data_IF_833752302582
#
_entry.id   IF_833752302582
#
_cell.length_a   1.000
_cell.length_b   1.000
_cell.length_c   1.000
_cell.angle_alpha   90.00
_cell.angle_beta   90.00
_cell.angle_gamma   90.00
#
_symmetry.space_group_name_H-M   'P 1'
#
loop_
_entity.id
_entity.type
_entity.pdbx_description
1 polymer ?
#
# COMPACT_ATOMS: atom_id res chain seq x y z
N UNK A 1 -10.65 6.08 4.37
CA UNK A 1 -11.62 6.89 3.21
C UNK A 1 -12.92 6.13 2.34
N UNK A 2 -13.50 6.36 2.26
CA UNK A 2 -14.87 6.48 1.35
C UNK A 2 -15.00 6.99 0.94
N UNK A 3 -15.25 6.79 -0.73
CA UNK A 3 -15.20 7.46 -1.66
C UNK A 3 -16.24 6.77 -2.84
N UNK A 4 -17.60 7.47 -3.03
CA UNK A 4 -18.36 7.21 -3.68
C UNK A 4 -18.52 7.38 -5.05
N UNK A 5 -18.98 7.11 -6.11
CA UNK A 5 -18.57 6.92 -7.71
C UNK A 5 -19.38 7.99 -7.93
N UNK A 6 -18.44 8.80 -8.82
CA UNK A 6 -18.49 10.35 -9.50
C UNK A 6 -17.88 10.14 -10.95
N UNK A 7 -18.60 10.57 -11.73
CA UNK A 7 -17.44 10.95 -13.54
C UNK A 7 -16.21 11.87 -12.80
N UNK A 8 -16.33 12.74 -11.63
CA UNK A 8 -15.48 13.44 -11.48
C UNK A 8 -15.51 13.52 -10.01
N UNK A 9 -14.13 13.45 -9.60
CA UNK A 9 -13.88 13.69 -7.99
C UNK A 9 -12.62 15.06 -7.49
N UNK A 10 -13.42 15.61 -7.33
CA UNK A 10 -11.99 16.80 -6.92
C UNK A 10 -11.96 16.23 -4.97
N UNK A 11 -10.50 16.62 -4.66
CA UNK A 11 -10.15 16.40 -3.55
C UNK A 11 -9.03 17.52 -3.35
N UNK A 12 -9.71 17.63 -1.93
CA UNK A 12 -9.21 19.44 -2.02
C UNK A 12 -9.04 19.51 -0.43
N UNK A 13 -8.07 20.21 0.19
CA UNK A 13 -6.92 19.85 1.40
C UNK A 13 -6.05 20.84 1.62
N UNK A 14 -4.87 21.01 3.03
CA UNK A 14 -4.34 21.97 2.87
C UNK A 14 -3.02 21.07 2.07
N UNK A 15 -1.74 21.99 2.48
CA UNK A 15 -0.73 21.39 1.61
C UNK A 15 -0.12 19.83 2.91
N UNK A 16 0.41 19.23 2.41
CA UNK A 16 0.77 17.92 3.34
C UNK A 16 -0.23 17.42 3.60
N UNK A 17 -1.69 17.38 3.46
CA UNK A 17 -2.62 16.77 4.13
C UNK A 17 -3.08 15.33 3.42
N UNK A 18 -1.90 14.70 2.43
CA UNK A 18 -1.97 13.25 2.00
C UNK A 18 -2.60 13.18 1.05
N UNK A 19 -3.53 14.54 -0.05
CA UNK A 19 -3.86 14.10 -1.05
C UNK A 19 -3.14 13.25 -2.14
N UNK A 20 -1.95 13.94 -2.25
CA UNK A 20 -1.02 12.44 -3.16
C UNK A 20 -0.88 10.92 -2.74
N UNK A 21 -0.76 10.72 -1.81
CA UNK A 21 -0.39 9.44 -1.19
C UNK A 21 -1.65 8.63 -1.35
N UNK A 22 -3.32 9.64 -1.35
CA UNK A 22 -4.43 9.11 -1.57
C UNK A 22 -4.53 8.73 -2.99
N UNK A 23 -4.13 9.29 -3.97
CA UNK A 23 -3.87 9.48 -5.19
C UNK A 23 -3.60 8.30 -5.71
N UNK A 24 -2.24 8.14 -4.81
CA UNK A 24 -0.98 6.74 -5.26
C UNK A 24 -1.73 5.81 -4.65
N UNK A 25 -2.28 5.33 -3.11
CA UNK A 25 -3.06 4.47 -2.56
C UNK A 25 -4.06 3.82 -3.86
N UNK A 26 -5.08 4.63 -4.45
CA UNK A 26 -5.84 4.30 -5.41
C UNK A 26 -5.81 3.68 -6.59
N UNK A 27 -4.11 3.26 -7.00
CA UNK A 27 -3.61 2.88 -8.29
C UNK A 27 -2.81 2.13 -8.03
N UNK A 28 -2.59 1.68 -6.73
CA UNK A 28 -1.89 0.44 -6.35
C UNK A 28 -2.49 -0.98 -7.05
N UNK A 29 -3.52 -1.36 -6.19
CA UNK A 29 -4.18 -2.18 -7.19
C UNK A 29 -3.89 -2.73 -8.65
N UNK A 30 -4.14 -1.21 -9.42
CA UNK A 30 -4.20 -1.30 -10.73
C UNK A 30 -2.79 -0.99 -11.52
N UNK A 31 -1.80 -1.06 -11.07
CA UNK A 31 -0.54 -0.86 -11.52
C UNK A 31 0.13 -2.60 -11.93
N UNK A 32 0.47 -2.61 -13.31
CA UNK A 32 1.07 -3.50 -13.92
C UNK A 32 2.66 -2.95 -13.98
N UNK A 33 3.48 -4.09 -14.34
CA UNK A 33 4.53 -4.11 -14.68
C UNK A 33 5.12 -3.41 -15.67
N UNK A 34 4.44 -2.70 -16.48
CA UNK A 34 4.68 -1.71 -17.42
C UNK A 34 4.58 -0.46 -17.12
N UNK A 35 3.99 0.35 -16.03
CA UNK A 35 3.93 0.97 -15.67
C UNK A 35 5.48 1.21 -14.59
N UNK A 36 6.43 1.37 -15.00
CA UNK A 36 7.53 1.89 -14.63
C UNK A 36 7.88 2.66 -13.32
N UNK A 37 7.36 3.35 -13.59
CA UNK A 37 7.44 5.03 -12.54
C UNK A 37 6.86 4.79 -11.40
N UNK A 38 6.14 4.07 -10.63
CA UNK A 38 5.39 3.72 -9.39
C UNK A 38 6.12 2.13 -8.82
N UNK A 39 6.80 2.23 -8.00
CA UNK A 39 6.59 1.09 -7.06
C UNK A 39 5.78 0.77 -6.56
N UNK A 40 5.13 -0.78 -6.82
CA UNK A 40 4.15 -1.59 -5.81
C UNK A 40 4.51 -1.78 -4.99
N UNK A 41 5.98 -2.22 -4.69
CA UNK A 41 6.16 -2.26 -3.12
C UNK A 41 6.43 -1.22 -2.25
N UNK A 42 5.84 -0.76 -1.52
CA UNK A 42 5.56 0.10 -0.64
C UNK A 42 7.22 -0.01 0.70
N UNK A 43 7.29 0.94 1.21
CA UNK A 43 8.14 1.32 2.10
C UNK A 43 8.06 1.54 3.08
N UNK A 44 8.98 1.49 4.11
CA UNK A 44 8.54 2.24 5.61
C UNK A 44 7.91 3.42 5.38
N UNK A 45 8.14 4.15 4.81
CA UNK A 45 7.51 5.43 5.38
C UNK A 45 6.19 5.75 4.85
N UNK A 46 6.10 4.88 3.81
CA UNK A 46 4.64 4.62 3.43
C UNK A 46 3.29 4.17 4.57
N UNK A 47 3.93 3.47 5.29
CA UNK A 47 3.63 2.86 6.44
C UNK A 47 2.47 4.37 7.34
N UNK A 48 0.97 4.39 7.72
CA UNK A 48 1.03 5.34 8.47
C UNK A 48 1.62 5.54 9.90
N UNK A 49 1.79 6.58 10.26
CA UNK A 49 2.69 7.19 11.64
C UNK A 49 2.28 6.46 12.72
N UNK A 50 0.70 6.92 13.13
CA UNK A 50 0.21 6.60 14.23
C UNK A 50 -0.31 5.04 14.40
N UNK A 51 -0.33 4.15 13.08
CA UNK A 51 0.17 2.55 13.09
C UNK A 51 1.20 1.90 13.34
N UNK A 52 2.21 3.29 12.71
CA UNK A 52 3.75 2.39 13.14
C UNK A 52 4.16 3.00 15.05
N UNK A 53 3.61 3.88 15.65
CA UNK A 53 3.45 4.37 16.80
C UNK A 53 2.86 3.21 17.77
N UNK A 54 1.67 2.69 17.50
CA UNK A 54 0.98 1.57 18.05
C UNK A 54 1.91 0.32 18.09
N UNK A 55 2.75 0.13 17.18
CA UNK A 55 3.12 -0.77 16.67
C UNK A 55 4.50 -0.87 17.93
N UNK A 56 5.36 0.33 17.53
CA UNK A 56 6.55 0.31 18.62
C UNK A 56 6.15 0.07 20.16
N UNK A 57 4.95 0.42 20.60
CA UNK A 57 4.22 0.79 21.77
C UNK A 57 4.10 -0.86 22.15
N UNK A 58 3.66 -1.68 21.22
CA UNK A 58 3.52 -2.77 21.33
C UNK A 58 4.64 -3.45 21.56
N UNK A 59 5.96 -3.36 20.83
CA UNK A 59 7.07 -3.91 21.28
C UNK A 59 7.53 -3.84 22.42
N UNK A 60 7.36 -2.21 22.85
CA UNK A 60 8.40 -1.89 24.36
C UNK A 60 7.66 -2.29 25.43
N UNK A 61 6.39 -2.26 25.15
CA UNK A 61 5.21 -3.54 26.23
C UNK A 61 5.70 -4.38 26.61
N UNK A 62 6.03 -5.67 25.67
CA UNK A 62 6.15 -6.87 25.18
C UNK A 62 7.65 -7.27 25.16
N UNK A 63 8.51 -6.33 25.12
CA UNK A 63 10.04 -6.55 24.49
C UNK A 63 10.68 -7.42 26.17
N UNK A 64 10.20 -7.53 27.18
CA UNK A 64 10.91 -8.80 28.14
C UNK A 64 10.36 -10.20 27.57
N UNK A 65 8.80 -10.36 27.17
CA UNK A 65 7.80 -11.30 26.53
C UNK A 65 8.39 -11.81 25.23
N UNK A 66 8.76 -11.30 24.63
CA UNK A 66 9.81 -11.28 23.26
C UNK A 66 10.93 -11.89 23.46
N UNK A 67 11.58 -11.22 24.33
CA UNK A 67 12.96 -11.91 24.72
C UNK A 67 13.44 -13.24 25.69
N UNK A 68 12.33 -13.40 26.39
CA UNK A 68 11.79 -14.74 26.88
C UNK A 68 11.14 -15.95 26.17
N UNK A 69 10.79 -15.58 24.66
CA UNK A 69 9.84 -16.25 24.42
C UNK A 69 8.72 -16.74 24.87
N UNK A 70 7.85 -15.57 25.74
CA UNK A 70 6.61 -15.80 26.09
C UNK A 70 5.77 -15.50 25.12
N UNK A 71 5.64 -15.10 24.08
CA UNK A 71 5.22 -14.51 22.65
C UNK A 71 5.21 -15.75 21.38
N UNK A 72 4.57 -15.82 21.00
CA UNK A 72 4.34 -16.71 19.74
C UNK A 72 4.48 -15.75 18.42
N UNK A 73 4.96 -16.43 17.50
CA UNK A 73 4.79 -16.24 16.52
C UNK A 73 3.96 -15.58 15.93
N UNK A 74 2.37 -16.12 16.41
CA UNK A 74 1.22 -15.92 15.63
C UNK A 74 0.47 -14.71 16.03
N UNK A 75 0.77 -14.74 17.91
CA UNK A 75 0.48 -13.61 18.88
C UNK A 75 1.44 -12.02 18.15
N UNK A 76 2.60 -12.55 17.65
CA UNK A 76 3.34 -11.39 16.98
C UNK A 76 2.87 -10.54 16.21
N UNK A 77 2.48 -11.39 14.86
CA UNK A 77 1.81 -11.13 13.58
C UNK A 77 1.27 -10.73 14.28
N UNK A 78 -0.30 -10.29 15.47
CA UNK A 78 -1.08 -9.35 15.49
C UNK A 78 -0.64 -8.23 15.64
N UNK A 79 0.62 -7.79 16.02
CA UNK A 79 1.56 -6.49 16.41
C UNK A 79 1.69 -5.90 15.09
N UNK A 80 1.93 -6.65 13.72
CA UNK A 80 2.14 -5.73 12.33
C UNK A 80 1.72 -5.27 11.82
N UNK A 81 1.95 -4.28 11.54
CA UNK A 81 1.87 -2.95 10.50
C UNK A 81 1.16 -3.80 9.38
N UNK A 82 -0.21 -3.67 8.69
CA UNK A 82 -0.49 -3.87 7.23
C UNK A 82 -1.15 -2.63 6.67
N UNK A 83 -0.74 -2.22 5.48
CA UNK A 83 -1.27 -1.69 4.27
C UNK A 83 -1.90 -2.24 3.40
N UNK A 84 -3.41 -2.15 2.88
CA UNK A 84 -4.63 -2.26 2.56
C UNK A 84 -5.24 -1.46 1.43
N UNK A 85 -5.74 -1.64 0.79
CA UNK A 85 -6.24 -0.90 -0.42
C UNK A 85 -7.51 -1.63 -1.13
N UNK A 86 -8.65 -1.22 -1.38
CA UNK A 86 -9.47 -2.52 -1.70
C UNK A 86 -10.44 -1.35 -2.66
N UNK A 87 -10.27 -1.82 -4.11
CA UNK A 87 -11.05 -0.61 -4.75
C UNK A 87 -12.88 -1.74 -5.60
N UNK A 88 -13.62 -1.47 -4.62
CA UNK A 88 -14.91 -1.67 -5.37
C UNK A 88 -15.45 -1.04 -7.31
N UNK A 89 -15.65 -1.91 -7.92
CA UNK A 89 -16.02 -1.92 -9.50
C UNK A 89 -17.40 -1.60 -9.42
N UNK A 90 -18.24 -0.81 -10.13
CA UNK A 90 -19.66 -0.52 -10.70
C UNK A 90 -19.29 -1.36 -12.50
N UNK A 91 -19.64 -2.31 -12.80
CA UNK A 91 -19.97 -2.45 -13.86
C UNK A 91 -21.29 -2.85 -14.75
N UNK A 92 -21.69 -2.80 -15.81
CA UNK A 92 -23.22 -2.56 -16.24
C UNK A 92 -23.22 -3.11 -17.27
N UNK A 93 -23.79 -4.51 -17.80
CA UNK A 93 -23.81 -4.83 -19.34
C UNK A 93 -22.74 -5.70 -19.91
N UNK A 94 -22.09 -4.87 -20.87
CA UNK A 94 -21.10 -4.99 -21.62
C UNK A 94 -19.81 -4.91 -21.41
N UNK A 95 -19.89 -4.35 -19.94
CA UNK A 95 -18.69 -3.61 -18.66
C UNK A 95 -18.56 -5.01 -18.05
N UNK A 96 -19.33 -5.67 -17.66
CA UNK A 96 -19.38 -6.76 -16.80
C UNK A 96 -18.00 -7.72 -16.82
N UNK A 97 -18.21 -7.47 -18.85
CA UNK A 97 -16.90 -8.48 -19.50
C UNK A 97 -15.53 -8.15 -18.92
N UNK A 98 -15.24 -7.31 -18.64
CA UNK A 98 -13.96 -6.73 -18.46
C UNK A 98 -13.27 -6.94 -17.16
N UNK A 99 -14.55 -7.02 -16.28
CA UNK A 99 -14.03 -7.34 -14.80
C UNK A 99 -14.80 -8.55 -13.89
N UNK A 100 -15.24 -9.16 -14.97
CA UNK A 100 -15.83 -10.71 -14.58
C UNK A 100 -14.50 -11.33 -13.92
N UNK A 101 -13.51 -11.37 -14.21
CA UNK A 101 -12.41 -12.48 -13.51
C UNK A 101 -12.20 -11.39 -11.78
N UNK A 102 -12.95 -10.69 -11.86
CA UNK A 102 -12.77 -9.66 -10.15
C UNK A 102 -14.14 -9.86 -9.38
N UNK A 103 -14.98 -10.52 -9.91
CA UNK A 103 -16.43 -10.79 -9.12
C UNK A 103 -15.85 -12.05 -7.77
N UNK A 104 -16.96 -11.58 -7.39
CA UNK A 104 -17.27 -12.47 -5.90
C UNK A 104 -18.48 -12.55 -5.39
N UNK A 105 -19.00 -13.19 -4.33
CA UNK A 105 -20.49 -13.32 -4.04
C UNK A 105 -20.61 -12.80 -2.35
N UNK A 106 -21.35 -12.04 -2.50
CA UNK A 106 -21.81 -11.51 -1.07
C UNK A 106 -22.87 -12.25 -0.40
N UNK A 107 -22.72 -12.35 0.78
CA UNK A 107 -23.68 -13.21 1.66
C UNK A 107 -25.07 -12.82 1.17
N UNK A 108 -25.66 -12.11 0.27
CA UNK A 108 -26.67 -12.45 -0.12
C UNK A 108 -26.83 -12.92 -1.83
N UNK A 109 -25.42 -13.61 -2.16
CA UNK A 109 -25.83 -14.18 -3.35
C UNK A 109 -25.74 -12.96 -4.45
N UNK A 110 -25.56 -11.78 -4.08
CA UNK A 110 -25.03 -10.74 -5.12
C UNK A 110 -23.65 -10.86 -5.81
N UNK A 111 -23.38 -10.35 -7.24
CA UNK A 111 -22.28 -10.61 -7.48
C UNK A 111 -21.77 -8.65 -7.48
N UNK A 112 -20.88 -9.19 -6.74
CA UNK A 112 -19.62 -7.63 -6.81
C UNK A 112 -18.21 -7.47 -7.57
N UNK A 113 -17.94 -6.89 -7.30
CA UNK A 113 -16.23 -6.75 -8.63
C UNK A 113 -15.23 -6.13 -7.71
N UNK A 114 -14.66 -6.44 -6.78
CA UNK A 114 -13.30 -5.94 -6.70
C UNK A 114 -12.08 -6.65 -6.86
N UNK A 115 -11.32 -5.26 -6.48
CA UNK A 115 -9.80 -5.55 -6.25
C UNK A 115 -9.52 -5.50 -4.90
N UNK A 116 -7.67 -6.16 -3.91
CA UNK A 116 -7.66 -5.81 -2.95
C UNK A 116 -5.94 -5.98 -3.10
N UNK A 117 -5.61 -4.59 -2.89
CA UNK A 117 -4.26 -4.24 -2.84
C UNK A 117 -3.52 -4.90 -1.20
N UNK A 118 -2.33 -5.73 -0.71
CA UNK A 118 -2.23 -5.45 0.44
C UNK A 118 -0.97 -5.78 0.57
N UNK A 119 -0.14 -4.63 1.05
CA UNK A 119 0.94 -5.11 1.75
C UNK A 119 1.55 -5.50 2.90
N UNK A 120 2.06 -6.78 2.98
CA UNK A 120 2.05 -7.51 4.51
C UNK A 120 3.01 -8.38 4.85
N UNK A 121 3.70 -8.89 6.07
CA UNK A 121 4.74 -9.97 6.18
C UNK A 121 4.44 -10.72 5.62
N UNK A 122 5.32 -11.10 4.55
CA UNK A 122 5.51 -12.23 4.15
C UNK A 122 5.74 -13.92 5.04
N UNK A 123 6.39 -13.52 5.89
CA UNK A 123 7.02 -14.46 6.86
C UNK A 123 7.25 -13.70 8.32
N UNK A 124 6.08 -13.74 9.38
CA UNK A 124 6.12 -13.00 10.25
C UNK A 124 6.84 -13.97 11.47
N UNK A 125 8.07 -15.00 11.15
CA UNK A 125 8.50 -15.56 11.95
C UNK A 125 10.33 -14.98 11.73
N UNK A 126 10.66 -14.58 10.56
CA UNK A 126 11.62 -14.43 10.18
C UNK A 126 11.78 -12.68 11.15
N UNK A 127 10.82 -11.90 10.54
CA UNK A 127 10.49 -10.56 11.49
C UNK A 127 10.09 -11.04 12.71
N UNK A 128 9.77 -11.83 13.36
CA UNK A 128 9.77 -12.39 15.13
C UNK A 128 11.42 -12.21 15.46
N UNK A 129 12.22 -13.12 14.08
CA UNK A 129 13.57 -13.45 15.10
C UNK A 129 14.44 -12.28 15.12
N UNK A 130 14.47 -11.34 14.44
CA UNK A 130 14.68 -10.16 13.92
C UNK A 130 14.86 -9.23 14.59
N UNK A 131 13.39 -9.17 15.31
CA UNK A 131 12.79 -8.11 16.18
C UNK A 131 13.48 -8.25 17.38
N UNK A 132 13.33 -9.99 17.87
CA UNK A 132 14.28 -10.01 19.39
C UNK A 132 15.58 -10.27 19.58
N UNK A 133 16.14 -10.13 18.18
CA UNK A 133 17.79 -9.98 18.34
C UNK A 133 17.84 -8.22 18.92
N UNK A 134 16.76 -7.27 18.19
CA UNK A 134 17.31 -6.45 18.58
C UNK A 134 16.88 -5.74 20.08
N UNK A 135 15.24 -6.49 20.80
CA UNK A 135 15.21 -6.22 22.12
C UNK A 135 16.50 -6.81 23.25
N UNK A 136 16.64 -7.80 22.79
CA UNK A 136 18.14 -9.21 23.29
C UNK A 136 19.05 -8.18 23.67
N UNK A 137 19.44 -7.62 22.59
CA UNK A 137 20.23 -6.75 22.47
C UNK A 137 20.69 -5.22 23.30
N UNK A 138 19.38 -4.89 23.24
CA UNK A 138 19.09 -3.71 23.89
C UNK A 138 17.76 -3.18 24.37
N UNK A 139 17.85 -2.67 25.70
CA UNK A 139 16.66 -2.35 26.20
C UNK A 139 15.55 -1.24 25.37
N UNK A 140 14.41 -1.27 25.14
CA UNK A 140 14.26 -0.06 23.93
C UNK A 140 12.85 0.46 24.68
N UNK A 141 13.47 2.00 24.52
CA UNK A 141 13.08 3.05 25.29
C UNK A 141 12.52 4.21 24.47
N UNK A 142 11.76 5.01 24.67
CA UNK A 142 11.47 6.46 24.01
C UNK A 142 12.69 7.13 23.27
N UNK A 143 14.01 6.85 24.23
CA UNK A 143 14.74 7.76 24.18
C UNK A 143 15.87 7.06 22.93
N UNK A 144 16.03 5.66 22.93
CA UNK A 144 16.88 5.27 21.45
C UNK A 144 15.32 4.92 20.58
N UNK A 145 14.27 4.63 20.57
CA UNK A 145 13.52 4.07 19.62
C UNK A 145 14.09 4.91 17.91
N UNK A 146 14.10 5.92 18.24
CA UNK A 146 14.69 6.78 16.80
C UNK A 146 15.87 5.98 16.31
N UNK A 147 17.01 5.32 16.70
CA UNK A 147 17.93 4.76 16.25
C UNK A 147 17.92 3.08 15.89
N UNK A 148 16.95 2.73 16.71
CA UNK A 148 16.15 1.29 16.09
C UNK A 148 14.85 0.60 15.34
N UNK A 149 14.08 1.85 15.10
CA UNK A 149 12.42 1.68 14.57
C UNK A 149 12.73 0.89 13.14
N UNK A 150 13.93 1.46 12.41
CA UNK A 150 13.86 0.38 11.07
C UNK A 150 14.41 -0.78 11.59
N UNK A 151 15.09 -1.38 12.41
CA UNK A 151 15.14 -2.72 12.33
C UNK A 151 14.19 -3.62 13.46
N UNK A 152 13.44 -2.82 13.57
CA UNK A 152 12.24 -3.13 14.46
C UNK A 152 10.64 -3.15 13.55
N UNK A 153 10.79 -2.73 12.95
CA UNK A 153 10.10 -2.83 11.39
C UNK A 153 10.62 -2.71 10.10
N UNK A 154 11.34 -4.16 9.74
CA UNK A 154 12.20 -4.41 8.81
C UNK A 154 11.07 -4.77 7.24
N UNK A 155 10.75 -3.56 6.58
CA UNK A 155 9.59 -4.01 5.86
C UNK A 155 10.51 -4.59 4.55
N UNK A 156 11.64 -5.21 4.18
CA UNK A 156 12.31 -5.72 3.73
C UNK A 156 11.97 -7.09 3.20
N UNK A 157 11.18 -7.63 4.48
CA UNK A 157 10.44 -8.81 4.86
C UNK A 157 9.06 -8.61 4.20
N UNK A 158 8.63 -7.57 3.89
CA UNK A 158 7.11 -7.29 3.65
C UNK A 158 7.24 -7.40 2.02
N UNK A 159 5.61 -7.83 1.34
CA UNK A 159 5.69 -8.11 -0.04
C UNK A 159 3.98 -7.96 0.07
N UNK A 160 3.81 -7.30 -1.30
CA UNK A 160 2.72 -6.99 -1.80
C UNK A 160 1.61 -8.55 -2.60
N UNK A 161 0.38 -8.32 -2.26
CA UNK A 161 -0.34 -9.06 -3.10
C UNK A 161 -1.58 -8.46 -3.89
N UNK A 162 -2.05 -8.49 -4.87
CA UNK A 162 -3.19 -8.18 -5.56
C UNK A 162 -4.20 -9.40 -5.70
N UNK A 163 -5.42 -9.26 -5.06
CA UNK A 163 -6.18 -10.46 -5.29
C UNK A 163 -7.56 -9.73 -4.95
N UNK A 164 -8.90 -10.31 -5.91
CA UNK A 164 -10.13 -10.23 -5.58
C UNK A 164 -9.94 -9.62 -4.06
N UNK A 165 -11.41 -9.20 -3.79
CA UNK A 165 -11.92 -8.72 -2.73
C UNK A 165 -12.15 -9.99 -1.47
N UNK A 166 -12.01 -10.85 -2.25
CA UNK A 166 -12.92 -12.47 -1.61
C UNK A 166 -11.29 -13.16 -0.94
N UNK A 167 -9.92 -12.77 -1.63
CA UNK A 167 -8.83 -13.08 -1.40
C UNK A 167 -8.31 -14.44 -2.74
N UNK A 168 -9.37 -14.45 -3.65
CA UNK A 168 -8.79 -15.25 -4.87
C UNK A 168 -8.10 -14.54 -5.79
N UNK A 169 -7.66 -15.50 -6.77
CA UNK A 169 -6.47 -15.26 -7.48
C UNK A 169 -6.75 -14.04 -8.89
N UNK A 170 -6.37 -13.07 -9.30
CA UNK A 170 -6.85 -12.32 -10.17
C UNK A 170 -5.77 -12.29 -11.51
N UNK A 171 -6.18 -12.65 -12.29
CA UNK A 171 -5.45 -12.73 -13.95
C UNK A 171 -4.46 -11.47 -13.90
N UNK A 172 -3.40 -11.92 -14.51
CA UNK A 172 -2.49 -11.13 -14.71
C UNK A 172 -2.90 -9.62 -16.10
N UNK A 173 -3.47 -10.96 -16.67
CA UNK A 173 -4.36 -9.98 -18.39
C UNK A 173 -5.44 -9.59 -17.55
N UNK A 174 -5.96 -9.43 -17.02
CA UNK A 174 -7.87 -8.87 -16.52
C UNK A 174 -6.74 -7.13 -16.00
N UNK A 175 -5.84 -7.36 -15.05
CA UNK A 175 -5.16 -6.27 -14.40
C UNK A 175 -4.22 -5.36 -15.47
N UNK A 176 -3.82 -5.64 -16.70
CA UNK A 176 -3.66 -4.93 -17.72
C UNK A 176 -4.74 -4.37 -18.47
N UNK A 177 -5.95 -4.82 -18.55
CA UNK A 177 -7.09 -4.43 -19.35
C UNK A 177 -7.19 -2.88 -18.75
N UNK A 178 -6.56 -2.11 -17.07
CA UNK A 178 -6.69 -1.27 -16.66
C UNK A 178 -5.72 -0.36 -16.44
N UNK A 179 -6.24 0.66 -17.21
CA UNK A 179 -4.98 1.58 -17.94
C UNK A 179 -5.08 2.88 -16.71
N UNK A 180 -3.61 3.20 -16.43
CA UNK A 180 -3.52 4.32 -15.35
C UNK A 180 -2.72 5.58 -15.70
N UNK A 181 -3.08 6.74 -16.28
CA UNK A 181 -2.50 7.67 -16.27
C UNK A 181 -2.50 8.81 -15.47
N UNK A 182 -1.42 9.49 -14.56
CA UNK A 182 -1.21 9.95 -13.86
C UNK A 182 -1.19 11.56 -14.99
N UNK A 183 -1.70 12.92 -14.69
CA UNK A 183 -0.75 13.96 -15.38
C UNK A 183 -0.44 14.40 -13.88
N UNK A 184 1.29 14.34 -14.07
CA UNK A 184 1.75 15.16 -12.96
C UNK A 184 1.47 16.70 -13.24
N UNK A 185 1.25 17.48 -12.47
CA UNK A 185 1.12 18.84 -12.31
C UNK A 185 2.58 19.33 -12.17
N UNK A 186 3.45 19.32 -13.63
CA UNK A 186 5.05 19.75 -13.60
C UNK A 186 4.45 21.20 -13.44
N UNK A 187 5.40 21.71 -11.97
CA UNK A 187 5.35 22.73 -12.46
C UNK A 187 6.43 23.36 -13.13
N UNK A 188 6.40 23.46 -14.36
CA UNK A 188 7.39 24.15 -15.03
C UNK A 188 8.16 25.24 -14.18
N UNK A 189 9.53 24.59 -14.36
CA UNK A 189 10.53 25.55 -13.56
C UNK A 189 11.25 26.17 -15.15
N UNK A 190 10.36 26.98 -15.68
CA UNK A 190 10.68 27.51 -16.44
C UNK A 190 12.02 28.32 -16.47
N UNK A 191 12.70 28.39 -15.27
CA UNK A 191 13.95 28.70 -15.22
C UNK A 191 15.01 27.59 -15.43
N UNK A 192 15.06 26.81 -16.34
CA UNK A 192 16.00 25.55 -16.37
C UNK A 192 16.29 25.18 -17.89
N UNK A 193 15.39 25.52 -18.39
CA UNK A 193 16.11 24.62 -19.98
C UNK A 193 15.76 25.78 -21.46
N UNK A 194 16.27 26.67 -21.47
CA UNK A 194 15.75 26.94 -22.81
C UNK A 194 15.54 26.39 -24.64
N UNK A 195 15.74 24.81 -24.46
CA UNK A 195 15.44 24.07 -25.38
C UNK A 195 15.06 22.72 -25.17
N UNK A 196 13.66 23.13 -24.45
CA UNK A 196 12.79 21.95 -24.74
C UNK A 196 11.27 22.89 -24.91
N UNK A 197 10.98 22.54 -26.07
CA UNK A 197 9.57 23.28 -26.85
C UNK A 197 8.72 22.00 -26.95
N UNK A 198 7.83 22.58 -26.00
CA UNK A 198 6.56 21.55 -25.91
C UNK A 198 6.73 21.12 -24.29
N UNK A 199 5.74 20.71 -23.56
CA UNK A 199 5.37 19.78 -22.63
C UNK A 199 5.46 18.31 -23.06
N UNK A 200 6.10 17.80 -22.53
CA UNK A 200 6.49 15.92 -22.50
C UNK A 200 4.72 15.80 -22.95
N UNK A 201 3.77 15.75 -21.99
CA UNK A 201 2.74 15.69 -22.79
C UNK A 201 2.12 15.67 -23.68
N UNK A 202 2.70 16.88 -24.53
CA UNK A 202 2.27 17.56 -26.11
C UNK A 202 3.11 16.48 -27.44
N UNK A 203 4.06 16.38 -26.70
CA UNK A 203 5.03 15.38 -27.75
C UNK A 203 4.32 13.83 -27.15
N UNK A 204 4.07 13.38 -26.31
CA UNK A 204 3.54 11.71 -26.26
C UNK A 204 2.51 11.49 -26.76
N UNK A 205 1.71 13.29 -27.21
CA UNK A 205 0.41 12.83 -28.03
C UNK A 205 0.28 13.29 -29.29
N UNK A 206 1.43 13.39 -29.85
CA UNK A 206 1.76 13.49 -31.69
C UNK A 206 2.53 12.37 -31.94
#
# INVERSE_FOLDING_TARGET
IDIGLAETVAIIGENNSGKSNFLKAITLPFLTDDNTHISKKLSWIDINNETKKCYYKKIILNQNKIRNDEITVEQFAEFLPTVSVEVNIQASGAEEYYVKDMSYAIEDGEIQYGIKYEFAPKNCADIFRVVKEVVSQTEINDANLKEVKMNLLPVEYYNYSIKVSDGSNVPYDTLRMFKYEALEAERDDFSKTKNQLGSKFLVDLL
#
